data_IF_852556909535
#
_entry.id   IF_852556909535
#
_cell.length_a   1.000
_cell.length_b   1.000
_cell.length_c   1.000
_cell.angle_alpha   90.00
_cell.angle_beta   90.00
_cell.angle_gamma   90.00
#
_symmetry.space_group_name_H-M   'P 1'
#
loop_
_entity.id
_entity.type
_entity.pdbx_description
1 polymer ?
#
# COMPACT_ATOMS: atom_id res chain seq x y z
N UNK A 1 -1.75 5.67 15.89
CA UNK A 1 -2.41 6.22 14.59
C UNK A 1 -1.77 5.90 13.34
N UNK A 2 -1.72 5.10 12.48
CA UNK A 2 -1.47 5.07 11.54
C UNK A 2 -2.39 5.50 9.88
N UNK A 3 -1.86 6.62 9.10
CA UNK A 3 -2.46 7.26 8.45
C UNK A 3 -1.97 6.08 7.18
N UNK A 4 -3.72 5.66 6.57
CA UNK A 4 -3.45 4.87 5.56
C UNK A 4 -3.11 6.54 4.28
N UNK A 5 -2.64 5.88 3.23
CA UNK A 5 -2.35 6.99 2.08
C UNK A 5 -3.06 6.30 0.81
N UNK A 6 -3.92 6.35 -0.03
CA UNK A 6 -4.11 6.26 -1.14
C UNK A 6 -3.64 6.67 -1.72
N UNK A 7 -3.57 5.42 -3.55
CA UNK A 7 -2.77 5.87 -4.40
C UNK A 7 -3.53 5.07 -6.03
N UNK A 8 -3.48 6.53 -6.93
CA UNK A 8 -3.96 6.78 -8.18
C UNK A 8 -2.80 6.27 -9.68
N UNK A 9 -3.07 5.18 -10.16
CA UNK A 9 -2.27 4.61 -11.03
C UNK A 9 -2.83 4.20 -12.57
N UNK A 10 -2.10 4.42 -13.60
CA UNK A 10 -2.47 4.52 -15.37
C UNK A 10 -1.62 3.09 -15.70
N UNK A 11 -1.92 2.76 -16.95
CA UNK A 11 -1.19 1.52 -17.40
C UNK A 11 -1.56 1.84 -18.79
N UNK A 12 -0.66 2.16 -19.55
CA UNK A 12 -0.89 2.40 -21.07
C UNK A 12 -0.40 0.77 -21.53
N UNK A 13 -1.52 0.78 -22.72
CA UNK A 13 -1.14 -0.65 -24.02
C UNK A 13 -1.77 -0.56 -25.38
N UNK A 14 -1.80 -0.54 -26.11
CA UNK A 14 -1.79 -1.01 -27.86
C UNK A 14 -0.56 -1.76 -28.39
N UNK A 15 -1.08 -2.77 -28.88
CA UNK A 15 0.20 -3.85 -29.58
C UNK A 15 -0.09 -4.18 -30.64
N UNK A 16 0.97 -3.90 -32.37
CA UNK A 16 1.17 -4.47 -32.91
C UNK A 16 1.47 -5.98 -33.42
N UNK A 17 0.55 -6.57 -34.08
CA UNK A 17 1.19 -8.01 -34.41
C UNK A 17 2.91 -8.59 -34.70
N UNK A 18 2.68 -9.94 -34.26
CA UNK A 18 3.70 -10.42 -34.80
C UNK A 18 3.58 -12.30 -34.50
N UNK A 19 3.59 -12.94 -35.77
CA UNK A 19 2.97 -14.44 -36.33
C UNK A 19 3.44 -15.61 -35.43
N UNK A 20 2.71 -16.64 -35.39
CA UNK A 20 3.47 -17.94 -35.03
C UNK A 20 4.40 -18.81 -35.62
N UNK A 21 5.42 -19.13 -34.91
CA UNK A 21 5.79 -20.68 -34.98
C UNK A 21 6.34 -20.99 -33.69
N UNK A 22 6.43 -22.64 -33.48
CA UNK A 22 5.97 -23.32 -32.46
C UNK A 22 7.51 -23.37 -31.94
N UNK A 23 7.66 -24.60 -31.04
CA UNK A 23 8.85 -25.15 -30.52
C UNK A 23 8.69 -25.50 -29.09
N UNK A 24 9.52 -26.42 -28.46
CA UNK A 24 9.30 -27.51 -27.48
C UNK A 24 10.02 -27.13 -26.14
N UNK A 25 9.32 -27.84 -25.22
CA UNK A 25 9.96 -27.49 -23.37
C UNK A 25 11.56 -27.56 -23.27
N UNK A 26 11.64 -27.08 -21.48
CA UNK A 26 11.30 -26.02 -21.03
C UNK A 26 12.33 -25.00 -20.43
N UNK A 27 12.32 -23.58 -21.26
CA UNK A 27 12.89 -22.75 -20.59
C UNK A 27 12.40 -21.42 -20.57
N UNK A 28 10.75 -21.97 -20.92
CA UNK A 28 9.81 -20.54 -21.25
C UNK A 28 9.12 -19.83 -20.07
N UNK A 29 9.02 -20.17 -18.93
CA UNK A 29 8.76 -19.58 -17.79
C UNK A 29 8.32 -17.92 -17.60
N UNK A 30 9.66 -17.39 -18.27
CA UNK A 30 10.27 -15.81 -17.83
C UNK A 30 9.85 -15.38 -20.01
N UNK A 31 9.46 -15.94 -20.81
CA UNK A 31 9.13 -15.19 -21.89
C UNK A 31 7.56 -15.73 -21.58
N UNK A 32 6.80 -16.19 -21.31
CA UNK A 32 5.37 -16.16 -21.17
C UNK A 32 5.07 -15.07 -20.11
N UNK A 33 5.87 -14.91 -18.95
CA UNK A 33 5.40 -14.12 -17.77
C UNK A 33 5.63 -13.05 -18.77
N UNK A 34 6.76 -12.91 -19.33
CA UNK A 34 6.63 -11.37 -19.66
C UNK A 34 5.99 -10.75 -21.18
N UNK A 35 5.56 -11.89 -22.02
CA UNK A 35 4.78 -11.57 -23.00
C UNK A 35 2.85 -11.33 -22.30
N UNK A 36 2.96 -11.32 -21.28
CA UNK A 36 1.91 -12.10 -20.68
C UNK A 36 1.01 -10.60 -19.95
N UNK A 37 1.70 -9.53 -19.22
CA UNK A 37 1.31 -8.39 -18.21
C UNK A 37 0.62 -7.10 -19.41
N UNK A 38 -0.80 -6.55 -18.93
CA UNK A 38 -1.73 -5.83 -19.41
C UNK A 38 -2.33 -4.84 -19.24
N UNK A 39 -2.81 -3.80 -19.29
CA UNK A 39 -2.60 -2.53 -19.08
C UNK A 39 -4.15 -2.58 -17.68
N UNK A 40 -3.95 -2.06 -16.50
CA UNK A 40 -4.87 -2.44 -15.58
C UNK A 40 -4.76 -0.94 -15.12
N UNK A 41 -5.84 0.24 -15.46
CA UNK A 41 -5.87 0.93 -14.31
C UNK A 41 -6.14 0.44 -13.01
N UNK A 42 -5.12 0.26 -12.00
CA UNK A 42 -5.60 -0.22 -10.88
C UNK A 42 -4.94 1.02 -9.88
N UNK A 43 -5.62 0.78 -8.39
CA UNK A 43 -5.51 2.00 -7.79
C UNK A 43 -5.30 1.13 -6.19
N UNK A 44 -4.05 1.73 -6.05
CA UNK A 44 -2.94 0.88 -4.85
C UNK A 44 -3.14 1.92 -3.44
N UNK A 45 -3.60 1.51 -2.53
CA UNK A 45 -3.68 2.01 -1.14
C UNK A 45 -2.40 1.59 -0.79
N UNK A 46 -1.51 2.36 0.12
CA UNK A 46 -0.64 1.91 0.90
C UNK A 46 -0.79 0.80 2.19
N UNK A 47 -0.32 0.27 2.35
CA UNK A 47 -0.07 -0.35 3.81
C UNK A 47 1.37 0.13 4.38
N UNK A 48 1.30 -0.14 5.52
CA UNK A 48 2.46 0.66 6.28
C UNK A 48 3.34 -0.57 6.59
N UNK A 49 4.15 -0.70 6.40
CA UNK A 49 5.08 -2.47 7.02
C UNK A 49 6.55 -1.89 8.17
N UNK A 50 5.77 -2.54 8.95
CA UNK A 50 7.22 -2.96 9.83
C UNK A 50 8.01 -3.75 9.41
N UNK A 51 9.45 -3.66 9.62
CA UNK A 51 10.55 -4.50 9.67
C UNK A 51 11.10 -5.12 10.78
N UNK A 52 10.42 -6.27 10.71
CA UNK A 52 11.59 -6.92 12.56
C UNK A 52 11.96 -8.11 11.04
N UNK A 53 13.33 -7.98 12.16
CA UNK A 53 14.43 -9.36 11.75
C UNK A 53 14.40 -10.29 13.26
N UNK A 54 13.96 -11.36 13.24
CA UNK A 54 14.20 -12.28 14.37
C UNK A 54 14.14 -13.74 14.13
N UNK A 55 14.26 -14.55 14.54
CA UNK A 55 14.05 -16.33 14.30
C UNK A 55 12.71 -17.33 14.22
N UNK A 56 11.66 -16.60 15.25
CA UNK A 56 10.58 -16.77 15.20
C UNK A 56 9.78 -15.85 15.78
N UNK A 57 8.23 -15.66 14.92
CA UNK A 57 7.30 -15.24 15.04
C UNK A 57 6.10 -15.49 15.56
N UNK A 58 5.35 -15.03 16.27
CA UNK A 58 3.76 -15.58 17.30
C UNK A 58 3.29 -14.87 17.57
N UNK A 59 2.66 -14.08 16.24
CA UNK A 59 0.68 -14.24 15.92
C UNK A 59 0.29 -15.22 15.15
N UNK A 60 -0.71 -14.99 14.26
CA UNK A 60 -1.31 -15.72 13.46
C UNK A 60 -0.50 -15.45 12.00
N UNK A 61 0.71 -16.19 12.27
CA UNK A 61 1.83 -16.22 11.29
C UNK A 61 1.78 -16.55 10.41
N UNK A 62 1.34 -16.37 9.07
CA UNK A 62 2.27 -17.49 7.88
C UNK A 62 3.55 -17.23 7.34
N UNK A 63 4.14 -18.06 8.31
CA UNK A 63 5.36 -18.51 7.12
C UNK A 63 4.89 -18.64 5.65
N UNK A 64 5.68 -17.26 4.99
CA UNK A 64 6.23 -18.13 3.65
C UNK A 64 6.70 -18.66 3.52
N UNK A 65 6.63 -19.94 2.50
CA UNK A 65 7.54 -20.62 1.98
C UNK A 65 8.48 -19.63 0.96
N UNK A 66 9.96 -19.75 1.52
CA UNK A 66 10.92 -19.11 1.01
C UNK A 66 11.14 -19.95 -0.20
N UNK A 67 10.56 -20.85 -1.10
CA UNK A 67 10.40 -21.10 -2.50
C UNK A 67 9.63 -20.26 -2.96
N UNK A 68 8.60 -19.09 -2.30
CA UNK A 68 7.91 -18.73 -2.84
C UNK A 68 9.01 -18.38 -4.21
N UNK A 69 8.57 -18.41 -5.37
CA UNK A 69 9.00 -18.13 -7.00
C UNK A 69 9.29 -16.38 -6.84
N UNK A 70 8.27 -15.40 -6.35
CA UNK A 70 8.14 -14.23 -6.43
C UNK A 70 8.90 -13.54 -5.97
N UNK A 71 9.15 -14.28 -4.45
CA UNK A 71 10.52 -13.49 -3.30
C UNK A 71 11.15 -13.71 -3.91
N UNK A 72 11.76 -15.05 -4.13
CA UNK A 72 12.88 -15.80 -4.92
C UNK A 72 13.70 -15.05 -5.56
N UNK A 73 12.82 -14.59 -6.66
CA UNK A 73 13.05 -13.44 -8.06
C UNK A 73 13.41 -12.61 -7.69
N UNK A 74 12.82 -11.06 -6.55
CA UNK A 74 12.74 -10.30 -5.76
C UNK A 74 14.04 -10.27 -5.10
N UNK A 75 14.59 -11.03 -4.27
CA UNK A 75 15.21 -11.33 -3.52
C UNK A 75 17.08 -11.73 -4.30
N UNK A 76 16.97 -12.01 -5.81
CA UNK A 76 17.67 -12.42 -6.32
C UNK A 76 18.40 -11.45 -7.44
N UNK A 77 17.15 -10.32 -8.02
CA UNK A 77 17.45 -8.74 -8.35
C UNK A 77 18.07 -8.22 -8.01
N UNK A 78 17.76 -7.85 -6.28
CA UNK A 78 18.10 -6.77 -5.28
C UNK A 78 19.59 -7.43 -5.35
N UNK A 79 19.96 -8.60 -4.72
CA UNK A 79 20.91 -8.91 -4.71
C UNK A 79 21.88 -8.69 -5.63
N UNK A 80 21.46 -8.68 -6.84
CA UNK A 80 22.70 -8.07 -7.97
C UNK A 80 22.80 -7.08 -8.31
N UNK A 81 21.76 -6.29 -7.78
CA UNK A 81 22.02 -4.82 -7.44
C UNK A 81 22.81 -4.32 -6.75
N UNK A 82 23.19 -4.88 -5.50
CA UNK A 82 23.83 -5.15 -4.18
C UNK A 82 25.45 -5.17 -3.90
N UNK A 83 25.86 -5.93 -5.31
CA UNK A 83 26.99 -6.40 -5.46
C UNK A 83 28.10 -5.18 -4.73
N UNK A 84 28.34 -4.18 -4.53
CA UNK A 84 28.93 -3.18 -3.49
C UNK A 84 28.47 -3.38 -2.05
N UNK A 85 27.49 -3.96 -2.02
CA UNK A 85 27.21 -3.63 -0.35
C UNK A 85 28.17 -4.70 0.68
N UNK A 86 28.52 -4.14 1.72
CA UNK A 86 29.41 -4.55 3.06
C UNK A 86 28.06 -5.78 3.58
N UNK A 87 27.06 -5.39 3.53
CA UNK A 87 25.90 -6.04 3.94
C UNK A 87 25.41 -7.73 3.32
N UNK A 88 25.90 -7.58 2.07
CA UNK A 88 25.07 -8.94 1.51
C UNK A 88 25.30 -9.98 1.73
N UNK A 89 26.41 -10.61 2.28
CA UNK A 89 27.42 -11.66 3.16
C UNK A 89 25.70 -11.75 4.95
N UNK A 90 25.28 -11.04 5.11
CA UNK A 90 24.29 -10.82 6.20
C UNK A 90 23.23 -12.07 5.62
N UNK A 91 22.88 -13.31 6.84
CA UNK A 91 21.36 -13.53 6.65
C UNK A 91 20.21 -12.80 7.48
N UNK A 92 19.46 -12.72 6.44
CA UNK A 92 18.39 -11.92 6.32
C UNK A 92 17.06 -12.39 6.87
N UNK A 93 16.66 -11.55 8.01
CA UNK A 93 15.08 -12.06 8.25
C UNK A 93 14.18 -11.34 7.98
N UNK A 94 12.85 -11.41 7.66
CA UNK A 94 12.37 -10.40 6.60
C UNK A 94 10.49 -10.98 7.36
N UNK A 95 10.53 -9.79 8.61
CA UNK A 95 9.42 -9.99 9.00
C UNK A 95 8.30 -8.61 8.34
N UNK A 96 6.91 -9.04 7.64
CA UNK A 96 6.27 -8.37 7.35
C UNK A 96 4.79 -8.16 8.05
N UNK A 97 4.26 -6.90 8.36
CA UNK A 97 2.95 -6.96 8.98
C UNK A 97 2.02 -5.72 8.43
N UNK A 98 0.51 -6.20 7.98
CA UNK A 98 -0.17 -4.97 7.37
C UNK A 98 -0.46 -4.49 8.23
N UNK A 99 -1.36 -3.00 8.47
CA UNK A 99 -2.41 -2.56 9.11
C UNK A 99 -3.47 -2.49 8.77
N UNK A 100 -4.25 -2.96 7.97
CA UNK A 100 -5.32 -2.76 7.34
C UNK A 100 -6.13 -4.39 7.41
N UNK A 101 -7.48 -4.61 7.89
CA UNK A 101 -8.42 -5.97 8.05
C UNK A 101 -7.71 -6.54 7.27
N UNK A 102 -6.93 -7.78 8.24
CA UNK A 102 -6.81 -9.04 7.22
C UNK A 102 -8.16 -9.68 6.47
N UNK A 103 -8.01 -9.71 4.99
CA UNK A 103 -8.73 -10.46 3.78
C UNK A 103 -9.33 -9.15 3.43
N UNK A 104 -9.56 -7.76 3.76
CA UNK A 104 -10.19 -6.51 3.15
C UNK A 104 -10.19 -6.75 1.28
N UNK A 105 -9.34 -7.68 1.07
CA UNK A 105 -9.00 -7.34 -0.72
C UNK A 105 -8.56 -6.25 -1.05
N UNK A 106 -7.58 -5.26 0.15
CA UNK A 106 -7.02 -3.93 -0.14
C UNK A 106 -5.67 -4.47 -0.33
N UNK A 107 -5.42 -4.14 -1.94
CA UNK A 107 -4.02 -4.65 -2.48
C UNK A 107 -2.34 -4.97 -1.36
N UNK A 108 -2.90 -5.87 -0.61
CA UNK A 108 -1.90 -5.96 0.27
C UNK A 108 -0.65 -6.62 -0.02
N UNK A 109 -0.29 -7.73 -1.48
CA UNK A 109 0.79 -7.76 -1.83
C UNK A 109 1.80 -6.72 -2.79
N UNK A 110 1.02 -5.72 -3.07
CA UNK A 110 1.34 -5.18 -3.77
C UNK A 110 2.39 -3.80 -2.82
N UNK A 111 1.53 -3.12 -1.67
CA UNK A 111 2.57 -2.22 -0.87
C UNK A 111 3.83 -3.40 -0.03
N UNK A 112 3.16 -4.68 -0.18
CA UNK A 112 3.98 -5.77 0.40
C UNK A 112 5.22 -5.75 0.11
N UNK A 113 5.44 -5.95 -1.04
CA UNK A 113 6.77 -6.40 -2.25
C UNK A 113 7.10 -4.63 -2.74
N UNK A 114 6.59 -3.95 -2.33
CA UNK A 114 6.92 -2.48 -2.51
C UNK A 114 8.15 -2.18 -1.46
N UNK A 115 7.33 -2.67 0.00
CA UNK A 115 7.85 -2.51 1.33
C UNK A 115 9.63 -3.03 1.21
N UNK A 116 9.21 -4.61 0.94
CA UNK A 116 10.40 -5.24 1.09
C UNK A 116 11.25 -4.82 0.19
N UNK A 117 11.15 -4.31 -1.10
CA UNK A 117 12.33 -3.90 -2.12
C UNK A 117 12.78 -2.62 -1.85
N UNK A 118 12.05 -1.43 -0.96
CA UNK A 118 12.55 -0.38 -0.51
C UNK A 118 13.13 -0.60 1.29
N UNK A 119 12.91 -1.45 1.76
CA UNK A 119 13.92 -2.25 2.56
C UNK A 119 14.99 -2.63 2.14
N UNK A 120 15.47 -3.42 1.63
CA UNK A 120 16.22 -4.17 1.19
C UNK A 120 16.91 -3.40 0.09
N UNK A 121 16.49 -2.30 -0.76
CA UNK A 121 17.53 -1.52 -1.00
C UNK A 121 18.26 -0.58 -0.16
N UNK A 122 17.27 -0.18 0.78
CA UNK A 122 17.97 0.79 2.01
C UNK A 122 19.21 -0.08 3.19
N UNK A 123 18.98 -1.34 3.06
CA UNK A 123 19.80 -2.00 3.57
C UNK A 123 21.03 -2.18 3.18
N UNK A 124 20.93 -2.68 1.31
CA UNK A 124 21.79 -2.59 0.36
C UNK A 124 22.76 -1.69 0.20
N UNK A 125 22.23 -0.43 0.61
CA UNK A 125 22.19 1.09 0.02
C UNK A 125 22.38 1.13 -1.52
N UNK A 126 21.55 0.27 -2.20
CA UNK A 126 21.19 0.05 -3.77
C UNK A 126 20.46 2.00 -3.64
N UNK A 127 21.02 2.28 -5.09
CA UNK A 127 20.40 3.57 -5.42
C UNK A 127 19.95 3.41 -7.10
N UNK A 128 18.70 4.28 -7.11
CA UNK A 128 18.53 4.08 -8.59
C UNK A 128 16.75 3.63 -8.44
N UNK A 129 16.48 3.06 -9.85
CA UNK A 129 15.66 2.37 -10.39
C UNK A 129 14.58 1.38 -9.68
N UNK A 130 13.58 1.35 -8.85
CA UNK A 130 13.49 0.25 -7.73
C UNK A 130 11.66 -0.36 -8.74
N UNK A 131 11.25 -0.05 -9.01
CA UNK A 131 9.84 -0.07 -9.51
C UNK A 131 10.23 -1.62 -10.43
N UNK A 132 11.24 -1.37 -11.14
CA UNK A 132 11.34 -2.88 -12.00
C UNK A 132 11.76 -4.05 -11.09
N UNK A 133 12.04 -3.91 -10.13
CA UNK A 133 12.25 -5.31 -8.94
C UNK A 133 10.57 -5.71 -8.34
N UNK A 134 10.40 -4.20 -7.48
CA UNK A 134 9.29 -4.63 -6.87
C UNK A 134 7.93 -5.02 -7.77
N UNK A 135 7.87 -4.88 -8.90
CA UNK A 135 7.13 -5.47 -10.48
C UNK A 135 7.69 -6.94 -10.25
N UNK A 136 8.13 -7.45 -10.41
CA UNK A 136 8.64 -9.22 -10.18
C UNK A 136 8.14 -9.78 -8.70
N UNK A 137 7.70 -9.33 -8.25
CA UNK A 137 7.47 -9.77 -6.79
C UNK A 137 5.12 -9.65 -6.83
N UNK A 138 5.06 -8.26 -7.07
CA UNK A 138 3.44 -8.12 -7.95
C UNK A 138 4.14 -6.80 -8.41
N UNK A 139 2.75 -7.16 -9.92
CA UNK A 139 3.24 -6.30 -10.79
C UNK A 139 3.02 -4.55 -10.31
N UNK A 140 1.74 -4.63 -9.80
CA UNK A 140 1.38 -3.06 -8.93
C UNK A 140 2.50 -2.66 -8.07
N UNK A 141 2.95 -3.73 -7.01
CA UNK A 141 3.80 -3.06 -6.25
C UNK A 141 5.53 -2.21 -6.38
N UNK A 142 5.67 -1.83 -8.12
CA UNK A 142 6.23 -1.39 -8.82
C UNK A 142 5.44 0.28 -8.59
N UNK A 143 4.54 0.66 -8.54
CA UNK A 143 3.66 1.84 -8.28
C UNK A 143 4.07 2.02 -6.66
N UNK A 144 3.98 1.50 -6.16
CA UNK A 144 3.84 1.30 -4.15
C UNK A 144 5.51 1.63 -3.80
N UNK A 145 6.56 1.90 -5.11
CA UNK A 145 7.20 2.76 -4.51
C UNK A 145 7.72 4.40 -4.78
N UNK A 146 7.05 4.73 -5.24
CA UNK A 146 7.34 6.22 -5.54
C UNK A 146 5.50 6.90 -5.24
N UNK A 147 6.10 7.69 -4.53
CA UNK A 147 4.63 8.58 -3.87
C UNK A 147 3.84 9.60 -4.74
N UNK A 148 2.64 9.85 -4.62
CA UNK A 148 1.70 11.12 -5.39
C UNK A 148 1.00 9.98 -6.83
N UNK A 149 1.11 10.67 -7.40
CA UNK A 149 0.12 9.95 -8.85
C UNK A 149 1.37 9.14 -9.99
N UNK A 150 1.16 7.74 -10.20
CA UNK A 150 2.38 7.12 -10.56
C UNK A 150 1.51 6.30 -11.97
N UNK A 151 2.18 6.66 -13.13
CA UNK A 151 2.54 6.34 -13.97
C UNK A 151 3.31 4.69 -13.92
N UNK A 152 2.83 3.35 -14.44
CA UNK A 152 3.44 2.31 -14.58
C UNK A 152 3.98 2.33 -16.25
N UNK A 153 4.72 2.64 -17.25
CA UNK A 153 5.02 2.77 -18.32
C UNK A 153 5.18 0.87 -18.75
N UNK A 154 4.08 0.37 -19.86
CA UNK A 154 4.66 -1.21 -20.09
C UNK A 154 5.71 -1.33 -20.10
N UNK A 155 6.49 -0.62 -20.32
CA UNK A 155 7.61 -0.83 -21.79
C UNK A 155 7.42 -1.43 -23.21
N UNK A 156 8.59 -1.58 -23.74
CA UNK A 156 8.43 -2.20 -25.28
C UNK A 156 9.16 -2.92 -25.70
N UNK A 157 10.61 -3.52 -24.29
CA UNK A 157 11.66 -4.03 -24.50
C UNK A 157 10.99 -5.76 -24.23
N UNK A 158 11.84 -6.69 -24.65
CA UNK A 158 11.79 -8.23 -24.25
C UNK A 158 11.83 -8.52 -23.17
N UNK A 159 12.82 -8.24 -22.22
CA UNK A 159 13.48 -7.92 -21.13
C UNK A 159 12.99 -7.15 -20.26
N UNK A 160 11.77 -6.48 -20.59
CA UNK A 160 10.90 -5.77 -19.72
C UNK A 160 11.48 -4.60 -18.72
N UNK A 161 12.99 -4.30 -19.22
CA UNK A 161 14.15 -3.48 -18.30
C UNK A 161 13.54 -1.67 -18.57
N UNK A 162 12.12 -1.19 -19.60
CA UNK A 162 11.78 -0.35 -19.67
C UNK A 162 10.51 -0.25 -19.03
N UNK A 163 9.96 -1.38 -18.48
CA UNK A 163 8.92 -1.47 -17.80
C UNK A 163 8.84 -0.95 -16.73
N UNK A 164 9.07 0.34 -16.37
CA UNK A 164 8.71 0.73 -15.04
C UNK A 164 8.11 1.95 -14.92
N UNK A 165 7.94 1.99 -13.01
CA UNK A 165 6.87 3.43 -12.54
C UNK A 165 7.56 4.66 -12.87
N UNK A 166 6.56 5.68 -13.00
CA UNK A 166 7.73 7.09 -13.08
C UNK A 166 6.27 8.00 -12.24
N UNK A 167 6.88 8.89 -11.66
CA UNK A 167 6.12 10.25 -10.90
C UNK A 167 5.29 10.77 -12.07
N UNK A 168 3.97 11.20 -11.88
CA UNK A 168 3.20 11.93 -13.01
C UNK A 168 3.54 13.39 -11.72
N UNK A 169 3.36 13.52 -10.95
CA UNK A 169 3.04 14.61 -9.94
C UNK A 169 3.26 13.93 -8.41
N UNK A 170 4.35 14.45 -7.77
CA UNK A 170 4.09 14.28 -6.23
C UNK A 170 2.80 15.06 -5.21
N UNK A 171 2.28 14.00 -4.25
CA UNK A 171 1.18 14.14 -3.66
C UNK A 171 0.82 15.57 -3.57
N UNK A 172 2.39 16.48 -2.72
CA UNK A 172 1.91 17.96 -2.66
C UNK A 172 1.61 18.86 -3.80
N UNK A 173 1.25 17.98 -4.92
CA UNK A 173 0.65 18.80 -6.25
C UNK A 173 -1.03 19.00 -6.18
N UNK A 174 -1.83 18.18 -5.68
CA UNK A 174 -3.00 17.92 -5.56
C UNK A 174 -3.38 17.58 -4.18
N UNK A 175 -2.87 18.07 -3.02
CA UNK A 175 -2.90 18.40 -1.51
C UNK A 175 -4.10 18.11 -0.98
N UNK A 176 -5.44 18.88 -1.79
CA UNK A 176 -6.88 19.01 -1.27
C UNK A 176 -7.44 17.09 -1.74
N UNK A 177 -6.88 16.51 -2.72
CA UNK A 177 -7.36 15.24 -3.02
C UNK A 177 -7.33 13.98 -1.78
N UNK A 178 -8.79 13.50 -1.46
CA UNK A 178 -8.95 12.83 -0.49
C UNK A 178 -9.48 11.45 -0.89
N UNK A 179 -9.30 10.59 -0.26
CA UNK A 179 -9.84 9.01 -0.75
C UNK A 179 -11.18 8.15 0.62
N UNK A 180 -11.94 8.23 0.11
CA UNK A 180 -12.44 7.00 1.68
C UNK A 180 -12.86 5.59 0.51
N UNK A 181 -12.22 4.86 1.82
CA UNK A 181 -12.72 3.33 1.73
C UNK A 181 -13.50 2.57 2.15
N UNK A 182 -14.62 2.21 1.32
CA UNK A 182 -15.94 1.70 2.21
C UNK A 182 -15.02 -0.17 1.86
N UNK A 183 -14.66 -0.58 3.33
CA UNK A 183 -14.49 -2.07 3.06
C UNK A 183 -15.97 -3.01 3.68
N UNK A 184 -16.71 -3.52 2.70
CA UNK A 184 -17.83 -4.29 2.43
C UNK A 184 -17.70 -5.90 2.70
N UNK A 185 -16.49 -6.20 2.80
CA UNK A 185 -15.97 -7.39 2.47
C UNK A 185 -14.52 -7.38 2.80
N UNK A 186 -14.67 -8.51 3.97
CA UNK A 186 -13.10 -8.85 4.49
C UNK A 186 -12.67 -10.02 4.27
N UNK A 187 -13.66 -10.86 3.09
CA UNK A 187 -13.56 -12.49 2.82
C UNK A 187 -12.36 -12.50 1.82
N UNK A 188 -11.87 -14.19 1.59
CA UNK A 188 -10.89 -13.83 0.76
C UNK A 188 -11.41 -13.75 -0.69
N UNK A 189 -10.57 -13.60 -1.71
CA UNK A 189 -11.52 -13.34 -2.98
C UNK A 189 -11.86 -14.61 -3.62
N UNK A 190 -12.73 -14.84 -4.52
CA UNK A 190 -12.70 -16.07 -4.52
C UNK A 190 -11.98 -16.55 -6.05
N UNK A 191 -11.45 -15.52 -6.52
CA UNK A 191 -10.92 -15.53 -7.61
C UNK A 191 -9.36 -15.17 -7.09
N UNK A 192 -8.20 -15.01 -6.74
CA UNK A 192 -7.29 -14.82 -7.02
C UNK A 192 -6.89 -13.43 -8.30
N UNK A 193 -6.22 -12.11 -7.94
CA UNK A 193 -6.49 -11.41 -9.07
C UNK A 193 -5.29 -11.79 -10.64
N UNK A 194 -4.47 -12.90 -9.87
CA UNK A 194 -3.64 -13.10 -10.98
C UNK A 194 -4.28 -14.52 -11.90
N UNK A 195 -4.88 -15.25 -11.36
CA UNK A 195 -5.52 -16.15 -11.79
C UNK A 195 -6.77 -15.68 -13.00
N UNK A 196 -7.25 -15.08 -12.34
CA UNK A 196 -8.63 -13.78 -12.99
C UNK A 196 -7.97 -13.27 -14.23
N UNK A 197 -6.88 -12.05 -14.17
CA UNK A 197 -6.43 -11.74 -15.20
C UNK A 197 -5.82 -12.77 -16.39
N UNK A 198 -5.29 -13.38 -16.28
CA UNK A 198 -4.88 -14.41 -17.15
C UNK A 198 -6.11 -14.91 -18.06
N UNK A 199 -6.94 -15.64 -17.01
CA UNK A 199 -8.09 -16.08 -17.27
C UNK A 199 -8.78 -15.07 -18.49
N UNK A 200 -8.97 -14.23 -18.02
CA UNK A 200 -9.74 -12.38 -18.52
C UNK A 200 -8.85 -12.39 -19.75
N UNK A 201 -7.35 -12.55 -20.22
CA UNK A 201 -6.51 -12.90 -21.53
C UNK A 201 -6.72 -13.56 -22.17
N UNK A 202 -7.26 -14.72 -22.14
CA UNK A 202 -7.47 -15.92 -22.67
C UNK A 202 -8.61 -16.28 -23.07
N UNK A 203 -10.02 -15.46 -22.75
CA UNK A 203 -11.34 -15.72 -22.82
C UNK A 203 -11.80 -14.34 -23.29
N UNK A 204 -11.44 -13.45 -23.06
CA UNK A 204 -12.75 -12.27 -22.90
C UNK A 204 -11.87 -11.38 -24.45
N UNK A 205 -12.79 -11.06 -25.22
CA UNK A 205 -13.00 -10.68 -26.50
C UNK A 205 -12.68 -8.79 -26.06
N UNK A 206 -13.52 -8.03 -24.80
CA UNK A 206 -13.76 -7.09 -24.29
C UNK A 206 -12.17 -6.36 -24.07
N UNK A 207 -11.44 -7.91 -23.55
CA UNK A 207 -9.84 -7.06 -23.28
C UNK A 207 -8.98 -6.92 -24.35
N UNK A 208 -9.11 -7.43 -25.21
CA UNK A 208 -8.38 -7.27 -26.46
C UNK A 208 -8.84 -5.69 -27.02
N UNK A 209 -10.19 -5.65 -26.95
CA UNK A 209 -11.14 -4.10 -27.51
C UNK A 209 -10.26 -3.05 -26.80
N UNK A 210 -10.49 -3.28 -25.14
CA UNK A 210 -9.88 -2.16 -24.39
C UNK A 210 -8.23 -2.00 -24.49
N UNK A 211 -7.66 -2.61 -24.61
CA UNK A 211 -6.08 -2.78 -25.00
C UNK A 211 -5.82 -2.28 -26.47
N UNK A 212 -6.65 -2.81 -27.30
CA UNK A 212 -6.11 -1.86 -28.39
C UNK A 212 -6.61 -0.39 -29.27
N UNK A 213 -7.25 0.05 -28.37
CA UNK A 213 -8.49 1.06 -28.89
C UNK A 213 -8.75 2.22 -27.54
N UNK A 214 -8.87 1.58 -26.51
CA UNK A 214 -9.23 2.97 -25.00
C UNK A 214 -8.31 3.02 -23.83
N UNK A 215 -7.36 2.06 -23.78
CA UNK A 215 -6.77 2.27 -22.59
C UNK A 215 -5.36 3.46 -22.89
N UNK A 216 -5.28 3.33 -24.14
CA UNK A 216 -4.33 4.83 -24.17
C UNK A 216 -4.43 6.02 -24.53
N UNK A 217 -5.66 6.33 -25.24
CA UNK A 217 -6.20 7.66 -25.00
C UNK A 217 -7.06 8.22 -23.49
N UNK A 218 -7.36 6.64 -22.47
CA UNK A 218 -7.64 6.89 -21.44
C UNK A 218 -6.53 7.38 -20.53
N UNK A 219 -5.65 6.83 -20.62
CA UNK A 219 -4.20 7.31 -19.71
C UNK A 219 -3.77 8.58 -19.59
N UNK A 220 -3.69 9.07 -21.22
CA UNK A 220 -3.41 10.06 -21.46
C UNK A 220 -4.33 11.06 -21.23
N UNK A 221 -5.41 11.15 -21.28
CA UNK A 221 -6.26 12.48 -20.28
C UNK A 221 -6.79 12.45 -18.93
N UNK A 222 -6.53 11.07 -18.31
CA UNK A 222 -6.88 11.37 -17.07
C UNK A 222 -5.39 11.85 -16.46
N UNK A 223 -4.07 11.42 -16.97
CA UNK A 223 -2.48 11.89 -16.62
C UNK A 223 -2.92 13.52 -17.00
N UNK A 224 -3.30 13.90 -17.75
CA UNK A 224 -3.57 15.43 -18.18
C UNK A 224 -4.57 16.19 -17.03
N UNK A 225 -5.52 15.73 -17.29
CA UNK A 225 -6.64 15.94 -15.88
C UNK A 225 -5.91 15.99 -14.59
N UNK A 226 -4.90 15.03 -14.06
CA UNK A 226 -4.48 14.79 -13.11
C UNK A 226 -2.86 16.03 -12.95
N UNK A 227 -2.32 16.72 -14.15
CA UNK A 227 -1.60 17.56 -13.90
C UNK A 227 -2.32 19.08 -13.96
N UNK A 228 -3.22 18.93 -14.37
CA UNK A 228 -3.98 20.64 -14.84
C UNK A 228 -5.69 20.49 -13.49
N UNK A 229 -5.70 19.55 -12.92
CA UNK A 229 -6.46 19.60 -11.16
C UNK A 229 -7.56 19.49 -11.38
N UNK A 230 -8.19 18.78 -12.97
CA UNK A 230 -9.34 18.89 -13.22
C UNK A 230 -10.07 17.38 -12.85
N UNK A 231 -10.91 17.67 -11.72
CA UNK A 231 -11.51 16.52 -10.88
C UNK A 231 -12.80 16.25 -11.71
N UNK A 232 -13.48 16.39 -12.31
CA UNK A 232 -14.10 16.26 -13.36
C UNK A 232 -13.79 15.41 -14.11
N UNK A 233 -12.95 15.67 -15.19
CA UNK A 233 -12.49 14.55 -16.00
C UNK A 233 -11.73 13.74 -14.89
N UNK A 234 -10.97 13.29 -14.09
CA UNK A 234 -10.64 12.76 -13.31
C UNK A 234 -11.24 11.63 -12.82
N UNK A 235 -12.20 12.16 -12.04
CA UNK A 235 -13.29 11.17 -11.67
C UNK A 235 -14.21 10.39 -12.48
N UNK A 236 -14.67 10.76 -14.10
CA UNK A 236 -15.04 10.22 -14.95
C UNK A 236 -14.16 9.25 -15.67
N UNK A 237 -13.06 9.75 -15.60
CA UNK A 237 -11.83 8.54 -16.25
C UNK A 237 -12.10 7.24 -15.56
N UNK A 238 -12.21 7.89 -13.81
CA UNK A 238 -11.61 6.78 -12.91
C UNK A 238 -12.85 5.73 -12.83
N UNK A 239 -14.57 6.25 -13.19
CA UNK A 239 -15.73 5.26 -12.69
C UNK A 239 -15.97 4.87 -13.93
N UNK A 240 -15.48 5.68 -15.17
CA UNK A 240 -15.59 4.48 -16.31
C UNK A 240 -14.42 3.45 -16.92
N UNK A 241 -13.46 3.61 -15.89
CA UNK A 241 -12.28 2.54 -16.26
C UNK A 241 -12.86 1.38 -15.23
N UNK A 242 -12.81 1.68 -13.88
CA UNK A 242 -13.36 0.75 -13.08
C UNK A 242 -14.76 0.01 -13.75
N UNK A 243 -15.96 0.89 -14.08
CA UNK A 243 -16.72 -0.37 -14.80
C UNK A 243 -16.28 -1.10 -15.93
N UNK A 244 -15.62 -0.63 -16.64
CA UNK A 244 -14.98 -1.33 -17.81
C UNK A 244 -14.23 -2.61 -17.44
N UNK A 245 -13.39 -2.77 -16.44
CA UNK A 245 -12.46 -3.46 -15.64
C UNK A 245 -13.55 -4.47 -15.03
N UNK A 246 -14.68 -4.14 -14.67
CA UNK A 246 -15.52 -5.01 -14.26
C UNK A 246 -16.68 -5.60 -15.70
N UNK A 247 -17.07 -5.29 -16.63
CA UNK A 247 -17.75 -5.28 -17.66
C UNK A 247 -16.67 -6.87 -18.39
N UNK A 248 -14.82 -6.55 -18.06
CA UNK A 248 -13.94 -7.77 -18.31
C UNK A 248 -14.19 -8.79 -18.00
N UNK A 249 -14.36 -8.45 -16.65
CA UNK A 249 -14.54 -9.78 -15.83
C UNK A 249 -15.75 -10.56 -15.83
N UNK A 250 -16.69 -10.17 -16.26
CA UNK A 250 -17.88 -10.62 -16.46
C UNK A 250 -17.92 -11.16 -18.12
N UNK A 251 -17.37 -10.69 -18.88
CA UNK A 251 -16.90 -11.30 -20.39
C UNK A 251 -15.84 -12.32 -20.26
N UNK A 252 -15.07 -12.27 -19.37
CA UNK A 252 -14.38 -13.48 -18.91
C UNK A 252 -14.95 -15.17 -19.00
N UNK A 253 -14.66 -16.12 -19.32
CA UNK A 253 -14.90 -17.28 -19.31
C UNK A 253 -14.03 -18.58 -18.56
N UNK A 254 -14.69 -18.99 -17.55
CA UNK A 254 -15.43 -18.59 -16.45
C UNK A 254 -15.53 -17.01 -15.88
N UNK A 255 -16.73 -16.41 -16.00
CA UNK A 255 -17.14 -15.32 -15.45
C UNK A 255 -16.33 -14.56 -13.58
N UNK A 256 -16.07 -13.63 -13.92
CA UNK A 256 -15.29 -13.15 -12.69
C UNK A 256 -16.40 -12.41 -11.87
N UNK A 257 -16.83 -12.02 -11.01
CA UNK A 257 -17.91 -11.67 -10.14
C UNK A 257 -16.68 -10.46 -8.49
N UNK A 258 -16.15 -9.49 -9.05
CA UNK A 258 -15.56 -8.78 -7.62
C UNK A 258 -16.90 -8.14 -6.89
N UNK A 259 -17.59 -7.15 -8.00
CA UNK A 259 -18.43 -6.86 -7.51
C UNK A 259 -19.80 -7.40 -6.85
N UNK A 260 -20.81 -6.74 -5.65
CA UNK A 260 -21.61 -7.66 -5.40
C UNK A 260 -23.01 -6.16 -5.22
N UNK A 261 -23.78 -6.71 -4.76
CA UNK A 261 -25.22 -5.49 -4.56
C UNK A 261 -24.98 -4.80 -3.95
N UNK A 262 -23.90 -4.66 -3.01
CA UNK A 262 -23.42 -3.70 -1.88
C UNK A 262 -22.40 -3.21 -2.77
N UNK A 263 -21.33 -3.44 -3.75
CA UNK A 263 -21.05 -2.29 -4.44
C UNK A 263 -21.83 -1.70 -5.37
N UNK A 264 -23.03 -2.29 -5.60
CA UNK A 264 -23.73 -1.38 -6.95
C UNK A 264 -24.42 -0.57 -6.22
N UNK A 265 -24.77 -1.31 -5.00
CA UNK A 265 -25.75 0.78 -4.20
C UNK A 265 -24.39 1.38 -3.82
N UNK A 266 -23.42 1.57 -3.66
CA UNK A 266 -22.01 2.63 -3.33
C UNK A 266 -22.65 3.25 -5.01
N UNK A 267 -22.08 2.77 -6.22
CA UNK A 267 -22.12 3.19 -7.36
C UNK A 267 -23.42 4.12 -7.56
N UNK A 268 -24.45 3.60 -7.29
CA UNK A 268 -25.97 4.63 -7.44
C UNK A 268 -25.58 5.43 -6.44
N UNK A 269 -25.58 5.37 -4.92
CA UNK A 269 -25.29 6.69 -4.21
C UNK A 269 -24.38 7.71 -5.03
N UNK A 270 -23.32 7.05 -5.26
CA UNK A 270 -22.57 8.58 -5.99
C UNK A 270 -22.61 8.91 -7.27
N UNK A 271 -23.78 8.25 -7.86
CA UNK A 271 -24.63 8.81 -9.07
C UNK A 271 -25.29 9.60 -8.63
N UNK A 272 -26.19 9.39 -7.43
CA UNK A 272 -27.44 10.25 -6.86
C UNK A 272 -27.00 11.34 -6.78
N UNK A 273 -26.03 11.41 -5.83
CA UNK A 273 -25.34 12.61 -5.28
C UNK A 273 -24.87 13.63 -6.40
N UNK A 274 -23.86 12.72 -7.24
CA UNK A 274 -23.12 14.00 -8.13
C UNK A 274 -24.33 14.75 -8.85
N UNK A 275 -25.51 13.80 -9.78
CA UNK A 275 -26.56 14.25 -10.46
C UNK A 275 -27.25 15.36 -9.20
N UNK A 276 -27.78 15.25 -7.96
CA UNK A 276 -28.10 16.13 -6.92
C UNK A 276 -27.83 17.37 -6.54
N UNK A 277 -26.14 17.65 -6.54
CA UNK A 277 -25.46 18.28 -6.21
C UNK A 277 -25.40 18.92 -7.94
N UNK A 278 -25.47 18.42 -9.10
CA UNK A 278 -25.48 19.11 -10.66
C UNK A 278 -23.64 19.23 -10.85
N UNK A 279 -23.10 18.57 -10.13
CA UNK A 279 -21.29 18.79 -10.41
C UNK A 279 -21.15 17.11 -9.93
N UNK A 280 -20.04 16.89 -10.61
CA UNK A 280 -19.14 15.56 -10.30
C UNK A 280 -18.12 15.76 -8.81
N UNK A 281 -18.62 15.30 -7.99
CA UNK A 281 -17.83 15.69 -6.60
C UNK A 281 -17.21 14.50 -5.97
N UNK A 282 -18.10 13.44 -6.60
CA UNK A 282 -16.98 11.99 -5.91
C UNK A 282 -17.09 10.78 -6.99
N UNK A 283 -15.79 10.30 -7.15
CA UNK A 283 -15.83 9.37 -8.11
C UNK A 283 -15.62 7.90 -7.05
N UNK A 284 -16.20 6.74 -8.35
CA UNK A 284 -15.64 5.81 -6.96
C UNK A 284 -14.88 5.11 -7.96
N UNK A 285 -14.37 3.31 -7.50
CA UNK A 285 -13.84 2.77 -8.28
C UNK A 285 -13.94 1.70 -7.31
N UNK A 286 -13.66 0.12 -7.80
CA UNK A 286 -12.83 -1.21 -7.53
C UNK A 286 -12.39 -1.58 -8.18
N UNK A 287 -11.28 -2.24 -7.39
CA UNK A 287 -10.36 -3.23 -7.67
C UNK A 287 -11.17 -4.69 -7.94
N UNK A 288 -10.27 -5.77 -7.98
CA UNK A 288 -10.43 -7.39 -7.86
C UNK A 288 -11.32 -7.63 -6.45
N UNK A 289 -12.29 -6.42 -6.31
CA UNK A 289 -13.20 -7.27 -5.01
C UNK A 289 -13.97 -5.90 -4.46
N UNK A 290 -14.62 -6.43 -3.70
CA UNK A 290 -16.18 -5.72 -3.60
C UNK A 290 -16.20 -4.26 -2.68
N UNK A 291 -15.08 -3.83 -2.30
CA UNK A 291 -14.97 -2.41 -1.52
C UNK A 291 -14.55 -1.63 -1.97
N UNK A 292 -15.39 -0.22 -2.13
CA UNK A 292 -15.41 0.99 -2.84
C UNK A 292 -13.82 1.92 -2.26
N UNK A 293 -13.43 2.07 -3.49
CA UNK A 293 -12.03 3.69 -3.16
C UNK A 293 -13.09 4.52 -3.82
N UNK A 294 -13.34 5.28 -3.21
CA UNK A 294 -13.78 6.65 -3.30
C UNK A 294 -12.88 7.97 -3.20
N UNK A 295 -12.93 8.77 -4.67
CA UNK A 295 -11.83 10.39 -4.95
C UNK A 295 -12.74 11.08 -4.96
N UNK A 296 -12.46 11.95 -3.91
CA UNK A 296 -13.56 13.67 -3.57
C UNK A 296 -12.53 14.70 -3.02
N UNK A 297 -12.82 15.82 -3.36
CA UNK A 297 -12.20 17.09 -2.76
C UNK A 297 -12.22 16.87 -0.98
N UNK A 298 -11.43 17.84 -0.25
CA UNK A 298 -11.46 17.70 0.83
C UNK A 298 -12.28 18.53 0.87
N UNK A 299 -12.81 19.67 0.27
CA UNK A 299 -13.97 20.36 0.21
C UNK A 299 -15.69 19.71 0.70
N UNK A 300 -15.45 18.83 -0.37
CA UNK A 300 -16.67 17.94 -0.21
C UNK A 300 -16.87 16.80 0.70
N UNK A 301 -15.48 16.49 1.63
CA UNK A 301 -15.06 15.35 2.36
C UNK A 301 -16.87 15.54 3.48
N UNK A 302 -16.84 16.66 3.83
CA UNK A 302 -17.79 16.57 5.39
C UNK A 302 -19.23 16.53 4.50
N UNK A 303 -19.66 17.02 3.56
CA UNK A 303 -21.08 16.52 3.03
C UNK A 303 -20.93 15.00 2.27
N UNK A 304 -20.29 15.12 1.44
CA UNK A 304 -20.28 13.10 1.58
C UNK A 304 -19.88 12.03 2.94
N UNK A 305 -19.24 12.41 3.53
CA UNK A 305 -19.19 11.69 4.49
C UNK A 305 -21.10 11.86 5.35
N UNK A 306 -21.33 12.89 6.11
CA UNK A 306 -22.62 12.63 6.04
C UNK A 306 -23.41 11.94 5.37
N UNK A 307 -23.46 11.66 3.98
CA UNK A 307 -24.62 10.68 3.16
C UNK A 307 -24.19 9.83 3.41
N UNK A 308 -23.00 9.32 3.65
CA UNK A 308 -22.57 7.75 3.91
C UNK A 308 -22.96 7.79 5.20
N UNK A 309 -22.76 7.73 5.99
CA UNK A 309 -22.73 7.86 7.49
C UNK A 309 -25.08 8.02 7.31
N UNK A 310 -25.46 8.83 6.94
CA UNK A 310 -26.97 8.62 6.93
C UNK A 310 -27.42 7.52 6.31
N UNK A 311 -26.92 7.03 5.13
CA UNK A 311 -27.17 6.09 4.38
C UNK A 311 -26.83 4.82 5.07
N UNK A 312 -25.95 4.10 5.60
CA UNK A 312 -25.45 3.26 6.26
C UNK A 312 -24.39 3.75 7.54
N UNK A 313 -25.77 3.76 8.60
CA UNK A 313 -25.12 4.41 9.82
C UNK A 313 -24.46 3.39 10.64
N UNK A 314 -23.67 3.19 11.70
CA UNK A 314 -22.28 2.67 12.18
C UNK A 314 -23.31 1.47 13.39
N UNK A 315 -23.21 -0.11 13.23
CA UNK A 315 -24.18 -0.79 13.72
C UNK A 315 -22.67 -1.43 14.68
N UNK A 316 -22.85 -1.35 15.96
CA UNK A 316 -22.33 -1.66 16.84
C UNK A 316 -20.68 -2.11 17.31
N UNK A 317 -19.38 -0.88 16.46
CA UNK A 317 -18.34 -0.98 16.53
C UNK A 317 -17.80 0.22 17.03
N UNK A 318 -16.99 0.03 18.02
CA UNK A 318 -15.69 1.05 18.76
C UNK A 318 -15.07 2.09 17.82
N UNK A 319 -14.80 1.21 16.18
CA UNK A 319 -14.19 2.54 15.14
C UNK A 319 -14.95 1.93 14.27
N UNK A 320 -16.02 2.73 13.24
CA UNK A 320 -16.33 2.18 12.38
C UNK A 320 -15.74 3.26 11.34
N UNK A 321 -15.18 4.58 11.72
CA UNK A 321 -14.49 5.39 10.91
C UNK A 321 -13.16 5.97 11.34
N UNK A 322 -12.24 5.29 10.25
CA UNK A 322 -10.62 5.45 11.17
C UNK A 322 -9.85 6.46 9.91
N UNK A 323 -8.64 6.98 10.34
CA UNK A 323 -7.94 7.62 9.16
C UNK A 323 -7.81 8.61 9.94
N UNK A 324 -8.04 10.00 8.81
CA UNK A 324 -8.16 11.48 9.02
C UNK A 324 -8.94 11.64 9.89
N UNK A 325 -8.87 13.00 10.84
CA UNK A 325 -9.93 13.32 12.26
C UNK A 325 -11.09 14.06 11.24
N UNK A 326 -12.39 13.70 11.84
CA UNK A 326 -13.43 14.63 11.03
C UNK A 326 -14.16 15.03 12.37
N UNK A 327 -14.90 16.28 12.17
CA UNK A 327 -15.36 17.01 13.09
C UNK A 327 -16.82 15.92 12.96
N UNK A 328 -18.08 16.46 13.84
CA UNK A 328 -19.12 15.99 14.04
C UNK A 328 -19.94 16.37 12.45
N UNK A 329 -20.52 15.47 11.76
CA UNK A 329 -20.56 15.77 10.44
C UNK A 329 -22.36 15.11 10.17
N UNK A 330 -23.29 15.74 10.05
CA UNK A 330 -24.47 16.07 9.61
C UNK A 330 -24.92 16.27 8.19
N UNK A 331 -25.61 15.16 7.60
CA UNK A 331 -26.19 15.46 6.18
C UNK A 331 -27.48 16.66 6.64
N UNK A 332 -27.09 17.79 5.48
CA UNK A 332 -28.45 18.85 5.71
C UNK A 332 -29.76 17.88 5.34
N UNK A 333 -30.32 18.69 5.87
CA UNK A 333 -31.83 17.98 5.49
C UNK A 333 -32.41 18.30 3.80
N UNK A 334 -32.11 19.52 3.45
CA UNK A 334 -31.92 19.70 2.24
C UNK A 334 -31.75 18.49 1.39
N UNK A 335 -30.24 18.58 1.66
CA UNK A 335 -29.79 17.36 1.15
C UNK A 335 -30.43 15.90 0.57
N UNK A 336 -30.70 15.41 2.07
CA UNK A 336 -31.68 14.12 2.26
C UNK A 336 -32.78 13.97 1.68
N UNK A 337 -33.60 15.27 1.66
CA UNK A 337 -34.38 15.75 1.31
C UNK A 337 -34.71 14.70 -0.29
N UNK A 338 -33.82 15.72 -1.22
CA UNK A 338 -33.33 15.90 -2.47
C UNK A 338 -32.65 14.58 -3.28
N UNK A 339 -32.23 13.96 -2.14
CA UNK A 339 -31.61 12.81 -2.76
C UNK A 339 -32.55 11.02 -2.43
N UNK A 340 -33.61 12.01 -1.57
CA UNK A 340 -34.95 10.59 -1.01
C UNK A 340 -33.51 9.29 -0.59
N UNK A 341 -32.89 9.57 0.41
CA UNK A 341 -32.02 8.28 1.12
C UNK A 341 -33.19 7.93 2.56
N UNK A 342 -33.04 6.58 1.58
CA UNK A 342 -34.30 5.98 3.16
C UNK A 342 -32.97 4.80 3.48
N UNK A 343 -32.82 4.93 4.42
CA UNK A 343 -31.55 3.75 5.59
C UNK A 343 -32.24 2.45 5.52
N UNK A 344 -33.27 2.51 5.86
CA UNK A 344 -34.52 0.95 6.22
C UNK A 344 -34.47 0.34 4.42
N UNK A 345 -35.03 1.11 3.37
CA UNK A 345 -35.48 0.31 2.25
C UNK A 345 -34.31 0.24 1.47
N UNK A 346 -32.91 0.04 1.96
CA UNK A 346 -31.64 -0.45 1.15
C UNK A 346 -31.92 -1.54 1.14
N UNK A 347 -32.16 -2.45 0.17
CA UNK A 347 -32.49 -3.63 0.64
C UNK A 347 -31.62 -4.79 -0.86
N UNK A 348 -30.69 -6.31 -0.28
CA UNK A 348 -30.19 -6.09 1.02
C UNK A 348 -29.36 -4.79 1.78
N UNK A 349 -29.33 -5.02 3.34
CA UNK A 349 -28.81 -3.94 3.93
C UNK A 349 -27.11 -3.97 3.84
N UNK A 350 -26.81 -2.87 3.28
CA UNK A 350 -25.11 -2.52 2.96
C UNK A 350 -24.90 -2.64 3.92
N UNK A 351 -24.01 -3.67 4.28
CA UNK A 351 -22.81 -3.60 5.76
C UNK A 351 -21.73 -3.14 4.91
N UNK A 352 -21.23 -1.79 5.49
CA UNK A 352 -19.74 -1.60 5.72
C UNK A 352 -19.47 -1.41 6.94
N UNK A 353 -18.39 -2.70 7.06
CA UNK A 353 -17.49 -2.90 8.33
C UNK A 353 -16.70 -1.96 8.95
N UNK A 354 -16.37 -0.96 7.88
CA UNK A 354 -15.45 0.23 8.42
C UNK A 354 -15.30 1.18 7.11
N UNK A 355 -15.31 2.53 7.51
CA UNK A 355 -14.85 3.19 6.38
C UNK A 355 -12.98 3.75 7.03
N UNK A 356 -12.34 4.16 6.16
CA UNK A 356 -11.17 4.65 6.37
C UNK A 356 -10.66 5.83 5.10
N UNK A 357 -10.62 6.96 5.89
CA UNK A 357 -10.78 8.23 5.67
C UNK A 357 -8.90 8.35 5.28
N UNK A 358 -8.45 8.98 4.14
CA UNK A 358 -7.46 8.74 4.01
C UNK A 358 -7.04 10.41 2.94
N UNK A 359 -5.31 10.55 2.53
CA UNK A 359 -5.39 11.38 1.32
C UNK A 359 -4.09 11.26 0.41
N UNK A 360 -3.57 11.46 -0.93
CA UNK A 360 -2.27 11.39 -1.36
C UNK A 360 -0.93 11.46 -0.58
N UNK A 361 -0.63 10.11 -0.34
CA UNK A 361 0.95 10.16 0.62
C UNK A 361 2.20 9.95 -0.73
N UNK A 362 3.41 10.30 0.26
CA UNK A 362 4.37 10.21 0.00
C UNK A 362 5.06 8.83 -0.20
N UNK A 363 6.06 8.34 -0.96
CA UNK A 363 7.24 7.34 -0.90
C UNK A 363 7.51 7.28 0.16
N UNK A 364 8.17 6.01 1.12
CA UNK A 364 8.95 6.08 2.16
C UNK A 364 9.23 4.98 3.07
N UNK A 365 9.81 4.62 3.38
CA UNK A 365 10.13 3.54 4.35
C UNK A 365 9.58 4.13 6.09
N UNK A 366 8.55 4.00 6.82
CA UNK A 366 8.10 4.02 7.94
C UNK A 366 7.73 5.76 8.43
N UNK A 367 8.12 6.72 7.66
CA UNK A 367 8.59 8.23 7.27
C UNK A 367 8.85 8.47 9.00
N UNK A 368 10.44 7.82 9.24
CA UNK A 368 10.45 8.17 10.77
C UNK A 368 10.72 7.54 11.41
N UNK A 369 9.56 6.35 10.95
CA UNK A 369 9.32 5.16 11.98
C UNK A 369 9.79 4.22 11.59
N UNK A 370 10.45 3.09 12.48
CA UNK A 370 11.15 1.64 12.35
C UNK A 370 10.89 0.80 13.72
N UNK A 371 9.71 -0.20 12.99
CA UNK A 371 9.49 -0.77 14.30
C UNK A 371 10.57 -2.55 14.21
N UNK A 372 11.08 -3.19 15.35
CA UNK A 372 11.91 -4.32 14.90
C UNK A 372 10.84 -5.26 16.07
N UNK A 373 11.30 -6.43 16.31
CA UNK A 373 10.93 -7.70 16.98
C UNK A 373 12.17 -8.53 17.10
N UNK A 374 12.81 -9.00 17.74
CA UNK A 374 13.88 -10.00 18.15
C UNK A 374 13.03 -11.27 19.73
N UNK A 375 13.68 -12.62 19.56
CA UNK A 375 13.43 -13.41 20.43
C UNK A 375 14.63 -13.14 21.35
N UNK A 376 14.65 -12.81 22.51
CA UNK A 376 15.71 -13.31 23.50
C UNK A 376 16.56 -14.66 23.34
N UNK A 377 17.84 -14.77 22.84
CA UNK A 377 18.63 -15.61 22.81
C UNK A 377 19.76 -16.03 23.94
N UNK A 378 20.32 -17.10 24.34
CA UNK A 378 21.42 -16.77 25.37
C UNK A 378 22.32 -15.94 25.27
N UNK A 379 22.73 -15.85 23.56
CA UNK A 379 24.01 -15.25 23.12
C UNK A 379 23.39 -13.47 23.74
N UNK A 380 22.09 -12.99 24.21
CA UNK A 380 21.74 -11.47 24.24
C UNK A 380 22.11 -11.33 25.80
N UNK A 381 22.26 -12.50 26.70
CA UNK A 381 22.05 -12.24 28.12
C UNK A 381 23.32 -11.44 28.45
N UNK A 382 23.22 -11.06 29.89
CA UNK A 382 24.08 -10.74 30.74
C UNK A 382 24.63 -11.70 31.89
N UNK A 383 25.38 -11.70 32.57
CA UNK A 383 25.53 -12.82 33.53
C UNK A 383 24.57 -13.06 34.54
N UNK A 384 23.37 -12.00 34.49
CA UNK A 384 22.41 -12.70 35.48
C UNK A 384 21.20 -12.94 34.46
N UNK A 385 21.37 -13.66 33.65
CA UNK A 385 19.98 -14.36 32.58
C UNK A 385 19.12 -13.44 32.36
N UNK A 386 19.53 -12.07 32.10
CA UNK A 386 18.45 -11.54 31.34
C UNK A 386 18.94 -10.34 30.27
N UNK A 387 18.04 -10.40 29.66
CA UNK A 387 18.62 -9.48 27.82
C UNK A 387 19.92 -8.05 28.58
N UNK A 388 21.19 -8.92 27.79
CA UNK A 388 22.23 -7.48 28.69
C UNK A 388 21.87 -5.98 28.14
N UNK A 389 22.28 -5.37 28.90
CA UNK A 389 21.60 -3.74 28.95
C UNK A 389 22.55 -2.88 28.15
N UNK A 390 24.06 -3.69 27.37
CA UNK A 390 24.51 -3.26 26.16
C UNK A 390 24.17 -3.31 25.05
N UNK A 391 23.32 -4.52 24.97
CA UNK A 391 22.29 -5.35 23.95
C UNK A 391 21.62 -4.43 23.54
N UNK A 392 20.53 -4.23 24.89
CA UNK A 392 19.42 -3.46 24.99
C UNK A 392 19.65 -1.76 23.75
N UNK A 393 20.61 -1.30 24.40
CA UNK A 393 21.40 0.17 24.05
C UNK A 393 21.75 0.15 22.36
N UNK A 394 22.40 -1.21 22.06
CA UNK A 394 22.51 -1.35 20.79
C UNK A 394 21.46 -1.59 20.12
N UNK A 395 20.38 -2.33 20.41
CA UNK A 395 19.16 -1.88 19.30
C UNK A 395 18.30 -0.72 19.78
N UNK A 396 18.27 0.18 20.78
CA UNK A 396 17.71 1.25 20.96
C UNK A 396 18.60 2.61 19.69
N UNK A 397 20.00 1.94 19.32
CA UNK A 397 21.04 2.97 18.56
C UNK A 397 20.70 2.52 17.27
N UNK A 398 20.60 1.01 16.65
CA UNK A 398 20.41 0.78 15.21
C UNK A 398 18.40 1.30 15.07
N UNK A 399 18.34 0.48 15.90
CA UNK A 399 16.56 0.94 15.40
C UNK A 399 16.48 2.27 15.47
N UNK A 400 16.31 3.09 16.11
CA UNK A 400 16.54 4.87 16.07
C UNK A 400 16.91 5.49 14.41
N UNK A 401 18.67 4.48 14.47
CA UNK A 401 19.19 4.84 12.95
C UNK A 401 18.63 4.43 11.92
N UNK A 402 17.44 3.29 11.90
CA UNK A 402 16.67 3.17 10.60
C UNK A 402 15.86 3.39 10.60
N UNK A 403 15.12 4.25 11.84
CA UNK A 403 13.92 5.40 11.62
C UNK A 403 14.01 6.35 11.31
N UNK A 404 15.64 7.12 12.10
CA UNK A 404 15.92 7.88 11.21
C UNK A 404 16.01 8.11 9.38
N UNK A 405 16.79 7.11 8.98
CA UNK A 405 17.12 6.77 7.94
C UNK A 405 15.64 6.79 7.11
N UNK A 406 14.92 6.19 7.45
CA UNK A 406 12.87 6.51 7.20
C UNK A 406 12.68 8.07 6.96
N UNK A 407 12.90 8.67 7.77
CA UNK A 407 12.72 10.04 7.31
C UNK A 407 13.00 11.00 6.21
N UNK A 408 11.96 12.03 5.83
CA UNK A 408 12.63 12.78 4.65
C UNK A 408 13.73 13.06 4.54
N UNK A 409 14.35 13.46 5.83
CA UNK A 409 15.60 13.94 5.89
C UNK A 409 16.80 12.90 5.14
N UNK A 410 16.45 11.50 5.02
CA UNK A 410 17.05 10.80 4.73
C UNK A 410 18.96 10.36 5.24
N UNK A 411 18.95 10.79 6.58
CA UNK A 411 19.74 10.93 7.14
C UNK A 411 20.24 9.68 8.12
N UNK A 412 21.73 9.01 7.93
CA UNK A 412 22.06 8.06 8.61
C UNK A 412 22.50 8.65 10.42
N UNK A 413 23.03 10.13 10.16
CA UNK A 413 23.24 10.56 11.28
C UNK A 413 24.38 9.89 12.45
N UNK A 414 24.93 10.56 12.81
CA UNK A 414 25.85 10.40 13.69
C UNK A 414 25.33 10.51 15.31
N UNK A 415 25.48 9.45 16.22
CA UNK A 415 25.50 9.37 17.20
C UNK A 415 26.01 10.75 18.53
N UNK A 416 24.97 11.78 18.64
CA UNK A 416 25.81 12.42 20.04
C UNK A 416 25.07 11.54 21.21
N UNK A 417 23.52 11.80 21.89
CA UNK A 417 23.67 11.62 23.17
C UNK A 417 22.49 10.16 22.80
N UNK A 418 22.85 9.20 23.75
CA UNK A 418 21.87 7.63 23.82
C UNK A 418 21.14 7.56 25.33
N UNK A 419 20.56 8.05 25.51
CA UNK A 419 19.59 7.58 27.15
C UNK A 419 19.33 6.37 27.29
N UNK A 420 19.19 5.37 27.74
CA UNK A 420 18.38 4.51 28.02
C UNK A 420 17.89 4.38 29.66
N UNK A 421 16.45 4.59 29.67
CA UNK A 421 15.87 3.73 31.37
C UNK A 421 15.48 2.24 30.59
N UNK A 422 16.10 1.84 31.68
CA UNK A 422 15.47 0.17 31.97
C UNK A 422 14.16 -0.10 32.92
N UNK A 423 13.60 -0.70 32.99
CA UNK A 423 12.31 -0.73 33.44
C UNK A 423 11.39 -2.22 33.63
N UNK A 424 11.71 -3.14 32.90
CA UNK A 424 11.65 -4.56 33.47
C UNK A 424 12.27 -5.13 32.78
N UNK A 425 12.94 -6.97 33.17
CA UNK A 425 13.85 -7.80 32.27
C UNK A 425 13.47 -8.45 31.38
N UNK A 426 13.89 -8.56 30.48
CA UNK A 426 13.69 -9.23 29.23
C UNK A 426 14.06 -10.59 29.20
N UNK A 427 13.66 -11.88 29.63
CA UNK A 427 14.06 -13.34 29.62
C UNK A 427 14.51 -14.53 28.54
N UNK A 428 15.17 -15.34 28.13
CA UNK A 428 15.66 -15.74 27.19
C UNK A 428 14.12 -16.55 26.81
N UNK A 429 13.31 -16.81 25.54
CA UNK A 429 12.36 -16.68 24.48
C UNK A 429 11.37 -15.68 24.80
N UNK A 430 11.60 -14.67 25.65
CA UNK A 430 10.77 -13.54 25.48
C UNK A 430 10.89 -12.92 23.74
N UNK A 431 9.39 -12.66 23.24
CA UNK A 431 9.82 -11.94 21.93
C UNK A 431 9.68 -10.51 22.74
N UNK A 432 11.02 -9.21 22.57
CA UNK A 432 10.70 -8.02 22.67
C UNK A 432 10.74 -7.43 21.38
N UNK A 433 9.57 -5.96 21.62
CA UNK A 433 9.32 -5.48 20.03
C UNK A 433 10.08 -3.77 20.56
N UNK A 434 10.47 -3.39 19.38
CA UNK A 434 11.67 -2.41 19.39
C UNK A 434 10.96 -1.31 18.43
N UNK A 435 10.47 -0.26 19.05
CA UNK A 435 9.64 0.36 18.73
C UNK A 435 10.38 2.16 18.87
N UNK A 436 10.71 2.87 17.48
CA UNK A 436 11.89 3.71 17.32
C UNK A 436 10.60 5.03 16.54
N UNK A 437 11.01 6.37 17.58
CA UNK A 437 10.11 7.02 16.21
C UNK A 437 10.97 8.33 16.00
N UNK A 438 11.34 8.66 15.05
CA UNK A 438 12.47 10.53 15.33
C UNK A 438 11.29 11.39 15.17
N UNK A 439 11.53 11.58 16.33
CA UNK A 439 10.70 13.03 17.08
C UNK A 439 10.56 14.27 16.22
N UNK A 440 11.86 14.81 15.64
CA UNK A 440 12.34 15.64 15.14
C UNK A 440 13.39 15.69 14.67
N UNK A 441 13.36 15.86 12.92
CA UNK A 441 14.50 16.14 12.98
C UNK A 441 14.81 17.87 12.37
N UNK A 442 15.76 18.25 12.72
CA UNK A 442 16.32 19.73 12.10
C UNK A 442 17.23 20.03 10.76
N UNK A 443 18.22 20.89 11.14
CA UNK A 443 19.05 21.12 10.18
C UNK A 443 20.18 20.63 10.50
N UNK A 444 20.41 20.64 11.99
CA UNK A 444 21.58 19.57 12.71
C UNK A 444 21.63 18.57 13.21
N UNK A 445 20.32 18.57 13.90
CA UNK A 445 20.25 17.56 15.07
C UNK A 445 18.95 17.07 14.53
N UNK A 446 18.60 15.52 14.87
CA UNK A 446 17.48 14.74 14.72
C UNK A 446 17.14 14.09 16.42
N UNK A 447 16.23 14.33 16.72
CA UNK A 447 15.80 13.75 18.37
C UNK A 447 14.98 12.52 17.89
N UNK A 448 15.34 11.71 18.23
CA UNK A 448 14.42 10.11 18.23
C UNK A 448 14.31 9.39 20.07
N UNK A 449 13.19 8.70 20.16
CA UNK A 449 12.39 7.73 20.79
C UNK A 449 12.34 6.78 20.15
N UNK A 450 12.42 5.71 21.45
CA UNK A 450 12.27 4.23 21.18
C UNK A 450 11.96 3.49 22.58
N UNK A 451 10.84 3.14 22.36
CA UNK A 451 10.24 2.04 23.05
C UNK A 451 10.35 0.72 22.83
N UNK A 452 11.25 -0.28 24.17
CA UNK A 452 11.21 -1.76 24.44
C UNK A 452 10.14 -2.53 24.64
N UNK A 453 9.20 -3.11 24.22
CA UNK A 453 8.41 -3.90 24.47
C UNK A 453 8.45 -5.46 24.70
N UNK A 454 7.31 -5.95 25.68
CA UNK A 454 6.81 -7.60 25.40
C UNK A 454 5.75 -7.81 25.47
N UNK A 455 5.15 -8.65 25.70
CA UNK A 455 3.67 -9.05 25.29
C UNK A 455 2.78 -8.61 25.34
N UNK A 456 3.12 -8.32 23.56
CA UNK A 456 2.42 -7.25 22.81
C UNK A 456 1.85 -5.79 23.24
N UNK A 457 3.14 -4.71 23.76
CA UNK A 457 3.38 -4.09 24.13
C UNK A 457 2.56 -3.60 25.64
N UNK A 458 2.04 -4.60 26.27
CA UNK A 458 1.96 -4.82 27.76
C UNK A 458 2.86 -4.51 28.94
N UNK A 459 4.40 -4.82 28.29
CA UNK A 459 5.12 -4.63 29.67
C UNK A 459 6.35 -3.58 28.97
N UNK A 460 6.51 -2.86 29.14
CA UNK A 460 7.60 -1.99 29.09
C UNK A 460 9.11 -2.38 29.48
N UNK A 461 10.09 -3.31 28.30
CA UNK A 461 11.50 -3.21 28.67
C UNK A 461 12.29 -2.17 29.35
N UNK A 462 12.47 -1.18 28.27
CA UNK A 462 13.26 -0.34 28.17
C UNK A 462 12.52 0.90 27.27
N UNK A 463 12.74 2.23 27.84
CA UNK A 463 12.84 3.68 26.94
C UNK A 463 13.98 4.21 26.79
N UNK A 464 14.37 4.65 25.58
CA UNK A 464 15.15 4.69 24.85
C UNK A 464 15.05 6.15 24.36
N UNK A 465 16.12 7.15 24.18
CA UNK A 465 16.17 8.79 23.86
C UNK A 465 17.73 8.72 23.18
N UNK A 466 17.64 9.01 21.51
CA UNK A 466 18.64 9.08 20.95
C UNK A 466 19.34 10.41 20.32
N UNK A 467 19.97 10.99 19.86
CA UNK A 467 20.23 12.57 19.43
C UNK A 467 21.26 12.39 18.35
N UNK A 468 20.57 12.75 17.56
CA UNK A 468 21.93 12.52 16.37
C UNK A 468 22.01 13.53 15.74
N UNK A 469 23.50 13.71 14.74
CA UNK A 469 24.14 14.94 14.43
C UNK A 469 23.70 14.30 13.22
N UNK A 470 22.86 15.42 12.02
CA UNK A 470 22.67 15.35 10.66
C UNK A 470 23.38 15.97 9.92
N UNK A 471 23.67 17.34 10.42
CA UNK A 471 24.63 18.05 9.43
C UNK A 471 23.93 18.85 8.01
N UNK A 472 24.12 19.85 7.57
CA UNK A 472 23.44 20.21 6.79
C UNK A 472 23.87 19.58 5.18
N UNK A 473 23.19 19.25 4.98
CA UNK A 473 22.80 18.82 3.29
C UNK A 473 23.79 19.93 2.23
N UNK A 474 24.96 19.87 2.11
CA UNK A 474 25.65 20.21 1.03
C UNK A 474 24.82 20.22 -0.64
#
# INVERSE_FOLDING_TARGET
>A
MSIADARLTFSDRAVHQAEQKGLSEPQDSIEAENKHRFPVLAFDVRVSLRLAVSHSWQGSAREENMENCRLQRCLTEIRKRAKHSKHLQWKIHICSENNFPTGAGLASSAAGYACLVLALAKLYEIKGELSSIARIGSGSACRSVIGGFVKWSMGSLPDGSDSIAKQIVPASHWPEMRVIILVLDDTRKKVPSSIGMRRSMETSDMLKLRINYVVSDRAKRIERAIIEKDFETFAICTMKDSNQLHAICMDTYPPLFYMNEESRAIVDLVHTYNETVKKVQVAYTFDAGPNAVLYLLEENVPEFLGVLLYAYPEIGKIEYCKGLPRDNILISQELNKAMNIKPHEISPPVRIKCMIHTKLGDAGLGNGNCKAQLVVSEEHLNLGGSMHGGFTSTLIDCVSSYALMSHKTNAAGVSVDLMVTFMKPALPGDLVTIDAKTIRAGRTLAFLAVDITKDDGKHIIAHGRHTKFIGEKK
#
